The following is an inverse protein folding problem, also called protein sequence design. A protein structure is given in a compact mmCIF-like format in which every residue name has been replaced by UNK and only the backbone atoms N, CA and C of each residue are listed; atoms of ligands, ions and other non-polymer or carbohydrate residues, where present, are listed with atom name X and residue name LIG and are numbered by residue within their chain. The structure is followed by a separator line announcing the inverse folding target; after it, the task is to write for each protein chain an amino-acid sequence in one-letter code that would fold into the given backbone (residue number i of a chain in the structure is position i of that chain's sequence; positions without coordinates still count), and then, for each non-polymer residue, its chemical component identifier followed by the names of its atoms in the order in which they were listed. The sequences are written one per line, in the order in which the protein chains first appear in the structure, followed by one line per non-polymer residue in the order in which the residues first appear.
data_IF_944577256515
#
_entry.id   IF_944577256515
#
_cell.length_a   1.000
_cell.length_b   1.000
_cell.length_c   1.000
_cell.angle_alpha   90.00
_cell.angle_beta   90.00
_cell.angle_gamma   90.00
#
_symmetry.space_group_name_H-M   'P 1'
#
loop_
_entity.id
_entity.type
_entity.pdbx_description
1 polymer ?
#
# COMPACT_ATOMS: atom_id res chain seq x y z
N UNK A 1 -14.61 -35.67 6.02
CA UNK A 1 -15.00 -34.38 7.40
C UNK A 1 -14.48 -32.62 6.44
N UNK A 2 -14.87 -32.08 6.33
CA UNK A 2 -14.53 -30.93 6.09
C UNK A 2 -12.89 -30.18 6.44
N UNK A 3 -12.44 -29.47 5.79
CA UNK A 3 -11.10 -29.24 6.76
C UNK A 3 -11.17 -27.52 6.78
N UNK A 4 -12.30 -27.22 6.01
CA UNK A 4 -12.32 -25.97 6.28
C UNK A 4 -14.60 -25.59 6.54
N UNK A 5 -14.73 -25.02 7.78
CA UNK A 5 -15.98 -24.73 8.45
C UNK A 5 -16.41 -23.13 8.23
N UNK A 6 -17.67 -22.38 8.37
CA UNK A 6 -17.71 -21.56 7.81
C UNK A 6 -17.91 -20.89 9.78
N UNK A 7 -17.29 -19.98 10.45
CA UNK A 7 -17.33 -19.28 11.44
C UNK A 7 -18.56 -18.95 11.82
N UNK A 8 -18.90 -18.84 13.09
CA UNK A 8 -20.55 -18.85 13.35
C UNK A 8 -20.76 -17.16 13.87
N UNK A 9 -19.21 -16.18 13.89
CA UNK A 9 -19.30 -15.48 14.13
C UNK A 9 -19.59 -14.03 13.12
N UNK A 10 -20.34 -13.25 12.77
CA UNK A 10 -20.02 -12.30 11.45
C UNK A 10 -18.96 -11.55 11.52
N UNK A 11 -18.42 -11.62 10.37
CA UNK A 11 -17.07 -10.96 9.92
C UNK A 11 -17.95 -9.16 9.49
N UNK A 12 -17.50 -8.65 10.76
CA UNK A 12 -17.31 -7.10 10.29
C UNK A 12 -16.42 -6.54 9.59
N UNK A 13 -16.50 -5.73 8.62
CA UNK A 13 -15.93 -4.68 7.82
C UNK A 13 -16.58 -3.39 8.10
N UNK A 14 -15.59 -2.34 7.38
CA UNK A 14 -15.76 -0.54 7.65
C UNK A 14 -15.93 -0.31 5.97
N UNK A 15 -16.53 0.43 6.35
CA UNK A 15 -16.33 1.66 4.58
C UNK A 15 -15.57 2.79 4.99
N UNK A 16 -14.89 2.77 4.21
CA UNK A 16 -13.83 4.38 4.37
C UNK A 16 -14.38 5.33 3.41
N UNK A 17 -15.06 6.29 3.25
CA UNK A 17 -15.17 7.64 2.72
C UNK A 17 -13.69 8.60 2.73
N UNK A 18 -13.11 7.83 1.25
CA UNK A 18 -11.40 8.74 0.75
C UNK A 18 -12.18 10.06 0.12
N UNK A 19 -13.20 10.51 -0.74
CA UNK A 19 -13.40 11.50 -1.25
C UNK A 19 -13.41 12.86 -0.18
N UNK A 20 -12.81 13.65 -1.27
CA UNK A 20 -12.50 14.62 -0.31
C UNK A 20 -11.94 15.21 0.65
N UNK A 21 -11.33 13.63 1.38
CA UNK A 21 -10.30 13.73 2.92
C UNK A 21 -9.11 14.76 2.17
N UNK A 22 -9.01 15.96 3.07
CA UNK A 22 -7.54 16.19 3.39
C UNK A 22 -6.65 15.52 3.78
N UNK A 23 -5.53 16.17 3.57
CA UNK A 23 -4.13 14.81 3.92
C UNK A 23 -4.22 14.89 5.31
N UNK A 24 -4.37 15.53 6.38
CA UNK A 24 -4.40 15.01 7.97
C UNK A 24 -5.54 14.13 7.61
N UNK A 25 -6.91 13.98 7.23
CA UNK A 25 -7.57 13.01 7.25
C UNK A 25 -6.95 12.06 6.98
N UNK A 26 -6.38 11.62 5.62
CA UNK A 26 -6.02 10.45 5.11
C UNK A 26 -5.00 9.88 6.20
N UNK A 27 -4.13 10.96 6.97
CA UNK A 27 -3.21 9.92 8.37
C UNK A 27 -3.78 9.64 8.98
N UNK A 28 -4.50 10.34 9.75
CA UNK A 28 -6.13 9.78 10.90
C UNK A 28 -6.81 8.72 10.42
N UNK A 29 -7.33 8.57 8.63
CA UNK A 29 -7.60 6.86 8.71
C UNK A 29 -6.37 5.84 8.75
N UNK A 30 -5.36 6.60 8.01
CA UNK A 30 -4.10 5.16 8.31
C UNK A 30 -3.70 4.60 9.60
N UNK A 31 -4.12 6.14 11.02
CA UNK A 31 -3.30 5.27 11.75
C UNK A 31 -4.51 4.56 12.43
N UNK A 32 -5.59 4.93 12.42
CA UNK A 32 -6.90 4.07 12.66
C UNK A 32 -6.93 2.63 12.60
N UNK A 33 -6.81 2.31 11.25
CA UNK A 33 -6.89 0.95 10.27
C UNK A 33 -4.99 0.61 10.74
N UNK A 34 -4.14 1.33 11.16
CA UNK A 34 -3.04 0.20 11.15
C UNK A 34 -2.15 0.52 10.18
N UNK A 35 -2.51 1.42 9.33
CA UNK A 35 -1.48 0.81 7.86
C UNK A 35 -0.45 1.59 8.08
N UNK A 36 0.80 1.46 7.46
CA UNK A 36 2.28 1.72 7.37
C UNK A 36 2.52 2.07 6.02
N UNK A 37 1.40 2.80 5.47
CA UNK A 37 1.42 3.57 3.92
C UNK A 37 1.72 5.30 4.18
N UNK A 38 2.49 5.24 3.41
CA UNK A 38 2.80 7.34 3.77
C UNK A 38 1.93 8.21 3.05
N UNK A 39 1.76 9.18 3.42
CA UNK A 39 0.76 9.94 3.17
C UNK A 39 0.59 10.34 1.62
N UNK A 40 1.17 10.03 0.69
CA UNK A 40 1.62 9.94 -0.68
C UNK A 40 0.80 9.01 -1.33
N UNK A 41 1.12 7.88 -0.56
CA UNK A 41 0.44 6.45 -0.75
C UNK A 41 -1.29 6.59 -0.53
N UNK A 42 -1.70 7.09 0.47
CA UNK A 42 -2.83 7.77 0.84
C UNK A 42 -3.26 8.28 -0.46
N UNK A 43 -3.01 9.64 -0.52
CA UNK A 43 -3.38 10.29 -1.69
C UNK A 43 -3.70 9.33 -3.42
N UNK A 44 -2.41 8.84 -3.39
CA UNK A 44 -2.99 7.78 -4.54
C UNK A 44 -4.30 7.24 -4.64
N UNK A 45 -4.25 6.46 -3.42
CA UNK A 45 -5.53 5.64 -3.43
C UNK A 45 -6.97 6.56 -3.36
N UNK A 46 -6.88 7.39 -2.58
CA UNK A 46 -8.26 8.88 -2.39
C UNK A 46 -8.20 8.81 -3.89
N UNK A 47 -7.23 9.37 -4.67
CA UNK A 47 -7.58 9.87 -6.06
C UNK A 47 -8.22 9.02 -6.94
N UNK A 48 -7.75 7.37 -6.71
CA UNK A 48 -8.03 6.04 -7.74
C UNK A 48 -9.84 5.73 -7.08
N UNK A 49 -9.88 5.81 -5.63
CA UNK A 49 -11.37 5.96 -5.20
C UNK A 49 -12.10 7.03 -5.86
N UNK A 50 -11.92 8.31 -5.13
CA UNK A 50 -12.20 9.00 -6.17
C UNK A 50 -13.05 8.87 -7.75
N UNK A 51 -11.91 8.53 -8.65
CA UNK A 51 -12.22 8.46 -9.83
C UNK A 51 -13.61 6.83 -10.11
N UNK A 52 -13.34 5.91 -9.35
CA UNK A 52 -14.17 4.93 -9.31
C UNK A 52 -15.78 5.13 -8.71
N UNK A 53 -15.68 6.71 -7.95
CA UNK A 53 -17.06 7.32 -7.33
C UNK A 53 -17.70 5.84 -6.33
N UNK A 54 -17.32 5.40 -6.02
CA UNK A 54 -17.05 4.71 -4.48
C UNK A 54 -16.19 4.94 -3.30
N UNK A 55 -16.73 4.50 -2.26
CA UNK A 55 -15.56 4.10 -0.97
C UNK A 55 -14.94 3.48 -1.45
N UNK A 56 -14.31 3.00 -0.11
CA UNK A 56 -12.99 2.05 0.02
C UNK A 56 -13.23 1.25 1.32
N UNK A 57 -13.26 -0.45 1.16
CA UNK A 57 -13.30 -1.27 2.44
C UNK A 57 -12.55 -1.06 3.26
N UNK A 58 -12.03 -1.26 4.59
CA UNK A 58 -11.21 -1.20 5.11
C UNK A 58 -10.08 -2.41 4.54
N UNK A 59 -10.54 -3.88 4.67
CA UNK A 59 -9.86 -4.72 3.52
C UNK A 59 -9.31 -4.51 2.43
N UNK A 60 -10.04 -3.92 1.39
CA UNK A 60 -8.85 -3.70 -0.01
C UNK A 60 -7.76 -1.97 0.72
N UNK A 61 -8.27 -2.09 1.85
CA UNK A 61 -6.75 -0.81 2.35
C UNK A 61 -5.64 -1.40 2.61
N UNK A 62 -6.57 -2.58 3.54
CA UNK A 62 -5.50 -3.75 4.09
C UNK A 62 -4.42 -4.38 3.43
N UNK A 63 -5.18 -4.76 1.99
CA UNK A 63 -4.44 -5.19 0.66
C UNK A 63 -4.01 -4.07 0.02
N UNK A 64 -3.79 -2.84 -0.05
CA UNK A 64 -2.71 -1.73 -0.29
C UNK A 64 -1.64 -1.75 0.77
N UNK A 65 -1.85 -1.81 2.07
CA UNK A 65 -1.07 -1.86 2.82
C UNK A 65 -0.04 -3.14 2.68
N UNK A 66 -0.27 -4.26 3.16
CA UNK A 66 0.34 -5.45 2.30
C UNK A 66 1.29 -5.67 1.67
N UNK A 67 1.11 -4.49 0.13
CA UNK A 67 1.21 -5.50 -1.42
C UNK A 67 2.67 -4.28 -1.73
N UNK A 68 1.65 -2.98 -1.09
CA UNK A 68 2.23 -1.73 -1.57
C UNK A 68 4.16 -1.60 -0.02
N UNK A 69 3.39 -2.61 1.15
CA UNK A 69 4.65 -2.46 2.06
C UNK A 69 6.56 -2.77 1.50
N UNK A 70 7.44 -2.54 2.02
CA UNK A 70 8.63 -2.31 1.05
C UNK A 70 8.72 -3.96 1.03
N UNK A 71 9.12 -4.67 2.36
CA UNK A 71 9.22 -5.72 2.03
C UNK A 71 8.20 -6.73 0.74
N UNK A 72 7.09 -6.18 0.30
CA UNK A 72 6.22 -7.07 -1.16
C UNK A 72 6.49 -6.32 -1.93
N UNK A 73 6.82 -4.67 -2.24
CA UNK A 73 6.83 -3.84 -3.32
C UNK A 73 8.66 -4.26 -3.79
N UNK A 74 9.15 -3.87 -3.00
CA UNK A 74 10.78 -4.02 -2.74
C UNK A 74 11.02 -2.51 -3.06
N UNK A 75 10.78 -1.66 -2.75
CA UNK A 75 10.35 0.01 -3.10
C UNK A 75 12.49 0.54 -3.18
N UNK A 76 13.20 0.16 -2.22
CA UNK A 76 14.64 0.21 -2.29
C UNK A 76 15.26 -0.25 -3.23
N UNK A 77 14.83 -1.35 -3.37
CA UNK A 77 15.93 -2.26 -5.11
C UNK A 77 15.19 -1.44 -6.35
N UNK A 78 13.64 -0.70 -6.05
CA UNK A 78 13.15 -0.35 -6.80
C UNK A 78 13.82 1.26 -7.96
N UNK A 79 14.34 1.85 -6.35
CA UNK A 79 14.16 2.99 -6.06
C UNK A 79 15.53 3.74 -6.87
N UNK A 80 15.66 4.83 -6.90
CA UNK A 80 16.99 5.81 -7.02
C UNK A 80 17.49 5.92 -5.86
N UNK A 81 18.76 5.69 -5.64
CA UNK A 81 19.50 5.76 -4.45
C UNK A 81 20.76 7.10 -4.67
N UNK A 82 20.52 8.14 -3.91
CA UNK A 82 21.51 9.39 -3.95
C UNK A 82 23.09 8.69 -2.94
N UNK A 83 23.85 8.13 -3.74
CA UNK A 83 25.45 8.27 -2.48
C UNK A 83 26.56 9.48 -3.16
N UNK A 84 27.60 9.24 -2.21
CA UNK A 84 28.67 10.21 -2.47
C UNK A 84 28.98 9.89 -3.77
N UNK A 85 28.64 8.95 -4.30
CA UNK A 85 30.04 8.43 -5.77
C UNK A 85 29.04 8.62 -6.63
N UNK A 86 27.69 8.84 -6.37
CA UNK A 86 26.49 9.01 -7.53
C UNK A 86 25.39 8.75 -7.57
N UNK A 87 24.49 8.66 -8.87
CA UNK A 87 23.31 8.22 -8.54
C UNK A 87 23.25 6.49 -8.75
N UNK A 88 22.79 5.88 -7.92
CA UNK A 88 22.52 4.11 -8.90
C UNK A 88 20.41 3.97 -8.91
N UNK A 89 20.16 3.86 -9.97
CA UNK A 89 19.08 4.05 -10.80
C UNK A 89 18.10 2.37 -10.48
N UNK A 90 18.02 2.20 -8.60
CA UNK A 90 17.54 0.84 -8.69
C UNK A 90 18.70 0.09 -8.73
N UNK A 91 18.55 -1.19 -7.29
CA UNK A 91 19.43 -2.08 -7.33
C UNK A 91 19.48 -3.31 -7.99
N UNK A 92 18.29 -3.68 -8.39
CA UNK A 92 17.91 -4.82 -9.07
C UNK A 92 18.42 -4.34 -10.10
N UNK A 93 17.88 -2.79 -10.84
CA UNK A 93 18.19 -2.81 -12.33
C UNK A 93 19.32 -2.98 -12.87
N UNK A 94 20.63 -2.19 -11.53
CA UNK A 94 21.76 -1.90 -11.98
C UNK A 94 22.89 -3.27 -11.95
N UNK A 95 22.36 -3.72 -10.36
CA UNK A 95 23.53 -4.63 -10.19
C UNK A 95 23.44 -5.71 -10.36
N UNK A 96 21.78 -6.37 -10.07
CA UNK A 96 21.48 -7.39 -9.44
C UNK A 96 20.82 -8.51 -10.91
N UNK A 97 20.47 -7.68 -11.53
CA UNK A 97 19.63 -8.60 -12.70
C UNK A 97 21.49 -8.60 -13.88
N UNK A 98 22.38 -8.31 -14.09
CA UNK A 98 23.51 -7.92 -14.63
C UNK A 98 24.35 -9.13 -14.57
N UNK A 99 23.85 -10.11 -13.56
CA UNK A 99 24.36 -11.48 -13.12
C UNK A 99 23.66 -12.83 -14.16
N UNK A 100 22.44 -12.33 -14.32
CA UNK A 100 21.54 -13.65 -14.97
C UNK A 100 21.22 -13.23 -16.64
N UNK A 101 22.36 -11.57 -16.57
CA UNK A 101 22.30 -11.21 -18.64
C UNK A 101 23.70 -11.59 -19.42
#
# INVERSE_FOLDING_TARGET
MSRIERSPHSFQHHIIELRGASREELIEIAEALGLGLTPEEMEAIKDYYTALNRPATDVELQTYDQTWSEHCYHKTFKGVIETPEGVVDGLLKTYIRRVVE
#
